data_IF_235213716570
#
_entry.id   IF_235213716570
#
_cell.length_a   1.000
_cell.length_b   1.000
_cell.length_c   1.000
_cell.angle_alpha   90.00
_cell.angle_beta   90.00
_cell.angle_gamma   90.00
#
_symmetry.space_group_name_H-M   'P 1'
#
loop_
_entity.id
_entity.type
_entity.pdbx_description
1 polymer ?
#
# COMPACT_ATOMS: atom_id res chain seq x y z
N UNK A 1 -1.63 -0.33 18.45
CA UNK A 1 -0.57 -1.52 18.40
C UNK A 1 0.55 -1.21 18.39
N UNK A 2 0.73 0.12 17.53
CA UNK A 2 2.36 0.49 17.15
C UNK A 2 2.62 1.08 18.61
N UNK A 3 2.20 1.83 18.94
CA UNK A 3 2.95 2.18 20.49
C UNK A 3 2.64 1.25 21.82
N UNK A 4 2.25 0.28 21.14
CA UNK A 4 2.32 -0.91 22.63
C UNK A 4 3.34 -2.00 22.07
N UNK A 5 4.08 -1.78 20.77
CA UNK A 5 4.99 -2.72 20.48
C UNK A 5 6.14 -1.76 20.27
N UNK A 6 6.16 -0.81 19.99
CA UNK A 6 7.67 0.34 20.67
C UNK A 6 8.03 -0.08 22.02
N UNK A 7 6.90 0.50 22.78
CA UNK A 7 6.83 0.37 24.16
C UNK A 7 7.82 -0.64 24.71
N UNK A 8 7.13 -2.18 24.19
CA UNK A 8 7.86 -3.53 24.75
C UNK A 8 8.97 -3.37 23.72
N UNK A 9 9.38 -3.36 22.79
CA UNK A 9 10.64 -3.36 22.09
C UNK A 9 12.03 -2.04 23.03
N UNK A 10 11.52 -1.58 23.21
CA UNK A 10 12.51 0.10 23.41
C UNK A 10 12.45 0.04 24.78
N UNK A 11 11.56 -0.19 25.91
CA UNK A 11 11.04 0.21 27.44
C UNK A 11 11.33 -1.28 27.97
N UNK A 12 10.95 -2.41 27.57
CA UNK A 12 10.65 -3.47 27.86
C UNK A 12 11.90 -4.32 27.58
N UNK A 13 12.86 -3.89 26.67
CA UNK A 13 13.97 -4.93 26.13
C UNK A 13 13.82 -6.75 25.73
N UNK A 14 12.14 -6.55 25.58
CA UNK A 14 12.02 -7.83 25.00
C UNK A 14 12.87 -8.19 23.58
N UNK A 15 13.34 -9.56 23.33
CA UNK A 15 13.87 -9.38 22.03
C UNK A 15 12.67 -9.58 20.78
N UNK A 16 13.62 -8.74 19.92
CA UNK A 16 12.70 -8.30 19.25
C UNK A 16 11.95 -9.84 18.32
N UNK A 17 12.42 -10.69 18.32
CA UNK A 17 11.75 -12.15 17.10
C UNK A 17 10.84 -12.10 18.31
N UNK A 18 10.01 -12.29 19.57
CA UNK A 18 9.02 -12.21 20.21
C UNK A 18 8.24 -11.12 20.21
N UNK A 19 8.67 -10.20 19.97
CA UNK A 19 7.71 -8.83 19.85
C UNK A 19 6.97 -9.13 18.68
N UNK A 20 7.90 -9.48 17.16
CA UNK A 20 7.58 -9.33 15.79
C UNK A 20 6.60 -10.43 15.59
N UNK A 21 6.71 -11.84 16.35
CA UNK A 21 5.58 -12.55 16.64
C UNK A 21 4.10 -12.24 17.28
N UNK A 22 4.23 -11.74 18.19
CA UNK A 22 3.42 -11.26 19.16
C UNK A 22 2.50 -9.90 18.26
N UNK A 23 3.74 -8.86 17.42
CA UNK A 23 2.76 -7.67 16.49
C UNK A 23 2.52 -8.38 15.74
N UNK A 24 2.96 -9.11 14.70
CA UNK A 24 1.99 -10.42 14.09
C UNK A 24 0.78 -10.65 13.96
N UNK A 25 0.84 -11.23 15.38
CA UNK A 25 -0.27 -11.86 15.72
C UNK A 25 -1.32 -10.56 16.23
N UNK A 26 -1.25 -10.15 16.68
CA UNK A 26 -1.90 -8.87 17.27
C UNK A 26 -2.32 -7.91 15.87
N UNK A 27 -1.68 -8.21 14.65
CA UNK A 27 -2.31 -7.35 13.66
C UNK A 27 -3.81 -8.32 12.43
N UNK A 28 -3.36 -9.77 12.98
CA UNK A 28 -4.19 -10.75 12.24
C UNK A 28 -5.55 -10.69 13.41
N UNK A 29 -5.13 -10.58 14.53
CA UNK A 29 -6.47 -10.72 15.25
C UNK A 29 -7.45 -8.64 15.30
N UNK A 30 -6.43 -7.85 14.88
CA UNK A 30 -6.99 -6.66 14.28
C UNK A 30 -7.78 -7.06 12.97
N UNK A 31 -7.13 -7.37 12.24
CA UNK A 31 -8.19 -8.04 10.79
C UNK A 31 -9.32 -8.61 10.92
N UNK A 32 -9.10 -9.73 11.64
CA UNK A 32 -10.39 -10.42 11.90
C UNK A 32 -11.38 -9.73 12.69
N UNK A 33 -11.03 -9.27 13.71
CA UNK A 33 -12.24 -8.34 14.66
C UNK A 33 -12.85 -7.19 13.43
N UNK A 34 -11.86 -6.77 12.97
CA UNK A 34 -12.33 -5.11 12.08
C UNK A 34 -13.12 -5.91 11.02
N UNK A 35 -13.29 -6.84 9.97
CA UNK A 35 -14.18 -8.20 9.09
C UNK A 35 -15.08 -8.09 9.75
N UNK A 36 -15.35 -8.42 11.40
CA UNK A 36 -16.80 -9.18 11.90
C UNK A 36 -17.59 -8.33 12.38
N UNK A 37 -16.46 -7.06 13.19
CA UNK A 37 -16.90 -5.93 14.24
C UNK A 37 -17.03 -4.82 13.88
N UNK A 38 -18.29 -4.37 13.49
CA UNK A 38 -18.29 -2.90 13.05
C UNK A 38 -18.81 -2.34 13.99
N UNK A 39 -18.37 -1.56 15.06
CA UNK A 39 -19.34 -1.26 16.17
C UNK A 39 -19.45 0.47 15.96
N UNK A 40 -18.55 0.80 15.46
CA UNK A 40 -18.49 2.81 15.14
C UNK A 40 -18.50 3.55 13.87
N UNK A 41 -19.84 3.52 14.14
CA UNK A 41 -20.07 4.61 12.89
C UNK A 41 -20.43 6.13 13.02
N UNK A 42 -19.33 6.84 12.28
CA UNK A 42 -18.89 8.09 12.71
C UNK A 42 -19.30 8.72 11.40
N UNK A 43 -20.14 10.20 11.94
CA UNK A 43 -20.15 10.97 9.95
C UNK A 43 -18.39 11.22 9.53
N UNK A 44 -18.48 11.68 8.29
CA UNK A 44 -17.77 11.75 7.50
C UNK A 44 -16.76 12.81 8.32
N UNK A 45 -16.96 14.23 8.86
CA UNK A 45 -16.70 14.79 9.68
C UNK A 45 -15.76 14.60 11.10
N UNK A 46 -16.65 13.98 11.86
CA UNK A 46 -15.79 12.92 13.22
C UNK A 46 -14.70 12.83 12.45
N UNK A 47 -14.61 12.06 11.83
CA UNK A 47 -13.49 11.13 11.09
C UNK A 47 -12.07 12.02 10.62
N UNK A 48 -12.66 13.17 10.01
CA UNK A 48 -11.86 14.40 9.51
C UNK A 48 -11.03 14.55 10.71
N UNK A 49 -12.14 14.59 11.95
CA UNK A 49 -11.27 15.95 12.91
C UNK A 49 -10.58 14.57 13.58
N UNK A 50 -10.81 13.62 13.95
CA UNK A 50 -9.97 12.25 14.87
C UNK A 50 -8.70 12.50 13.90
N UNK A 51 -8.97 11.97 12.53
CA UNK A 51 -7.72 12.05 11.75
C UNK A 51 -6.62 13.58 12.04
N UNK A 52 -7.11 14.62 12.21
CA UNK A 52 -6.29 15.64 11.90
C UNK A 52 -5.41 15.92 13.54
N UNK A 53 -6.29 15.30 14.36
CA UNK A 53 -5.83 15.47 15.69
C UNK A 53 -4.64 14.40 15.66
N UNK A 54 -5.22 13.12 15.10
CA UNK A 54 -4.15 12.29 14.87
C UNK A 54 -2.49 12.31 14.05
N UNK A 55 -2.69 13.05 12.88
CA UNK A 55 -1.64 13.69 12.17
C UNK A 55 -1.14 14.86 13.18
N UNK A 56 -1.83 15.65 13.95
CA UNK A 56 -1.32 16.56 14.62
C UNK A 56 -0.39 16.00 15.81
N UNK A 57 -0.32 15.01 16.53
CA UNK A 57 0.09 14.27 17.45
C UNK A 57 1.08 13.64 17.05
N UNK A 58 0.83 13.09 15.80
CA UNK A 58 2.16 12.23 15.14
C UNK A 58 3.13 12.77 14.41
N UNK A 59 3.13 14.59 14.24
CA UNK A 59 3.89 15.07 13.73
C UNK A 59 4.92 15.28 15.02
N UNK A 60 4.57 15.82 16.23
CA UNK A 60 5.29 16.17 17.60
C UNK A 60 5.71 14.72 18.00
N UNK A 61 5.07 13.59 17.71
CA UNK A 61 5.82 12.39 18.39
C UNK A 61 6.84 12.33 18.14
N UNK A 62 7.97 11.56 19.12
CA UNK A 62 9.17 11.02 18.57
C UNK A 62 9.21 9.89 18.06
N UNK A 63 10.20 10.01 16.88
CA UNK A 63 10.24 8.90 15.79
C UNK A 63 10.21 7.37 16.20
N UNK A 64 10.27 6.94 17.24
CA UNK A 64 10.65 5.56 17.49
C UNK A 64 9.51 5.44 18.59
N UNK A 65 8.43 6.41 19.08
CA UNK A 65 7.40 6.32 19.67
C UNK A 65 6.16 5.38 18.42
N UNK A 66 5.99 5.81 17.46
CA UNK A 66 4.77 5.68 16.63
C UNK A 66 5.51 5.35 14.96
N UNK A 67 6.36 5.74 14.28
CA UNK A 67 6.77 5.98 13.26
C UNK A 67 6.96 4.81 12.94
N UNK A 68 7.99 4.30 13.71
CA UNK A 68 9.46 3.29 13.50
C UNK A 68 8.72 2.20 13.93
N UNK A 69 7.91 1.91 15.21
CA UNK A 69 6.85 0.19 15.02
C UNK A 69 6.23 0.45 14.31
N UNK A 70 5.20 1.24 13.52
CA UNK A 70 4.45 1.08 12.79
C UNK A 70 5.04 1.33 11.11
N UNK A 71 6.06 1.48 11.11
CA UNK A 71 6.48 1.54 9.57
C UNK A 71 7.06 -0.21 9.67
N UNK A 72 7.54 -0.88 10.69
CA UNK A 72 8.13 -1.92 11.14
C UNK A 72 7.23 -3.42 11.06
N UNK A 73 5.94 -2.87 11.45
CA UNK A 73 4.65 -3.95 11.44
C UNK A 73 4.37 -3.61 10.22
N UNK A 74 4.12 -2.51 9.61
CA UNK A 74 3.07 -2.20 8.40
C UNK A 74 4.42 -2.97 7.08
N UNK A 75 5.72 -3.50 7.26
CA UNK A 75 6.39 -3.71 6.46
C UNK A 75 5.79 -5.44 5.72
N UNK A 76 5.21 -5.93 7.01
CA UNK A 76 5.34 -7.48 6.79
C UNK A 76 3.59 -7.40 5.91
N UNK A 77 2.74 -6.68 5.73
CA UNK A 77 1.71 -5.98 5.27
C UNK A 77 2.21 -6.10 4.39
N UNK A 78 2.80 -5.37 3.50
CA UNK A 78 3.88 -4.82 2.29
C UNK A 78 4.55 -6.26 1.54
N UNK A 79 5.03 -6.91 2.18
CA UNK A 79 5.43 -8.15 2.36
C UNK A 79 4.52 -9.09 1.40
N UNK A 80 3.52 -9.27 2.55
CA UNK A 80 2.61 -9.82 2.05
C UNK A 80 1.74 -10.11 1.06
N UNK A 81 1.50 -8.48 1.09
CA UNK A 81 0.58 -8.46 -0.53
C UNK A 81 1.42 -7.91 -1.49
N UNK A 82 2.56 -8.26 -1.60
CA UNK A 82 3.35 -8.09 -2.60
C UNK A 82 3.61 -10.05 -3.55
N UNK A 83 3.66 -10.73 -2.37
CA UNK A 83 4.16 -11.97 -2.61
C UNK A 83 2.53 -12.66 -3.38
N UNK A 84 1.40 -12.49 -2.60
CA UNK A 84 0.05 -12.34 -2.92
C UNK A 84 -0.40 -12.19 -4.22
N UNK A 85 0.26 -10.84 -4.83
CA UNK A 85 -0.41 -9.99 -6.19
C UNK A 85 1.00 -10.65 -6.94
N UNK A 86 2.04 -10.86 -6.72
CA UNK A 86 2.75 -11.53 -7.37
C UNK A 86 2.51 -13.00 -8.04
N UNK A 87 1.98 -13.53 -6.95
CA UNK A 87 1.27 -14.84 -7.01
C UNK A 87 0.08 -14.76 -8.15
N UNK A 88 -0.65 -13.85 -7.50
CA UNK A 88 -1.61 -13.54 -8.56
C UNK A 88 -1.53 -13.55 -10.23
N UNK A 89 -0.62 -12.62 -10.17
CA UNK A 89 -0.12 -12.33 -11.94
C UNK A 89 0.31 -13.67 -12.24
N UNK A 90 1.07 -14.16 -11.58
CA UNK A 90 1.70 -15.49 -12.27
C UNK A 90 0.98 -16.46 -12.37
N UNK A 91 -0.47 -16.87 -11.40
CA UNK A 91 -0.99 -17.43 -11.17
C UNK A 91 -2.14 -17.12 -12.62
N UNK A 92 -2.56 -16.34 -13.11
CA UNK A 92 -3.04 -15.84 -14.05
C UNK A 92 -2.38 -15.94 -15.12
N UNK A 93 -1.30 -15.83 -15.28
CA UNK A 93 -0.90 -15.87 -16.65
C UNK A 93 -0.61 -17.48 -17.02
N UNK A 94 0.06 -18.31 -15.82
CA UNK A 94 -0.29 -20.06 -16.00
C UNK A 94 -0.98 -20.69 -17.00
N UNK A 95 -2.61 -19.99 -16.02
CA UNK A 95 -3.96 -20.37 -16.21
C UNK A 95 -4.38 -19.73 -17.58
N UNK A 96 -4.03 -19.04 -18.66
CA UNK A 96 -4.24 -18.15 -19.70
C UNK A 96 -5.33 -17.38 -19.63
N UNK A 97 -5.28 -16.51 -18.33
CA UNK A 97 -6.76 -15.26 -17.85
C UNK A 97 -6.11 -14.13 -17.79
N UNK A 98 -4.55 -14.29 -18.42
CA UNK A 98 -3.79 -12.95 -18.14
C UNK A 98 -4.53 -12.18 -19.32
N UNK A 99 -5.12 -11.43 -19.72
CA UNK A 99 -5.24 -10.48 -20.74
C UNK A 99 -5.07 -9.04 -19.80
N UNK A 100 -4.32 -7.80 -20.55
CA UNK A 100 -4.05 -6.75 -20.40
C UNK A 100 -5.14 -5.81 -21.44
N UNK A 101 -5.98 -5.64 -20.91
CA UNK A 101 -7.47 -4.81 -21.04
C UNK A 101 -7.07 -2.98 -21.60
N UNK A 102 -6.16 -3.05 -20.97
CA UNK A 102 -5.45 -1.55 -21.34
C UNK A 102 -4.73 -1.32 -22.51
N UNK A 103 -5.50 0.15 -23.29
CA UNK A 103 -5.03 -0.13 -24.78
C UNK A 103 -3.49 0.55 -24.56
N UNK A 104 -2.87 0.40 -25.46
CA UNK A 104 -1.09 0.93 -25.46
C UNK A 104 -0.91 2.35 -25.41
N UNK A 105 -2.22 2.51 -25.97
CA UNK A 105 -2.36 4.36 -26.01
C UNK A 105 -3.35 4.79 -26.03
N UNK A 106 -3.87 5.55 -25.02
CA UNK A 106 -4.90 6.34 -24.92
C UNK A 106 -5.71 7.64 -25.66
N UNK A 107 -4.23 8.44 -26.09
CA UNK A 107 -4.24 9.64 -25.87
C UNK A 107 -3.37 10.61 -25.43
N UNK A 108 -3.66 12.07 -25.94
CA UNK A 108 -2.74 13.29 -24.46
C UNK A 108 -4.00 13.87 -23.73
N UNK A 109 -4.92 13.38 -23.61
CA UNK A 109 -5.77 13.45 -22.56
C UNK A 109 -6.40 12.66 -21.51
N UNK A 110 -6.70 13.32 -20.38
CA UNK A 110 -7.30 11.94 -19.23
C UNK A 110 -8.24 11.71 -20.16
N UNK A 111 -9.07 10.51 -20.12
CA UNK A 111 -10.52 9.53 -20.81
C UNK A 111 -10.81 9.07 -19.74
N UNK A 112 -10.29 9.12 -18.49
CA UNK A 112 -11.03 8.44 -17.25
C UNK A 112 -11.57 9.17 -16.21
N UNK A 113 -11.17 10.47 -16.37
CA UNK A 113 -11.93 11.64 -15.55
C UNK A 113 -13.31 11.61 -15.45
N UNK A 114 -14.02 11.63 -14.46
CA UNK A 114 -15.39 11.66 -14.39
C UNK A 114 -15.46 13.35 -14.41
N UNK A 115 -16.73 13.78 -14.75
CA UNK A 115 -17.16 14.70 -15.94
C UNK A 115 -16.63 16.17 -14.30
N UNK A 116 -15.89 16.57 -14.13
CA UNK A 116 -15.35 17.81 -13.56
C UNK A 116 -14.02 17.91 -13.02
N UNK A 117 -13.44 16.54 -13.03
CA UNK A 117 -12.30 16.36 -12.18
C UNK A 117 -10.73 15.94 -13.06
N UNK A 118 -11.16 16.09 -14.70
CA UNK A 118 -9.91 16.30 -15.57
C UNK A 118 -8.84 16.76 -15.05
N UNK A 119 -7.92 15.43 -14.96
CA UNK A 119 -6.34 16.03 -14.88
C UNK A 119 -5.60 16.29 -15.83
N UNK A 120 -6.38 17.08 -16.83
CA UNK A 120 -6.42 17.78 -18.09
C UNK A 120 -5.39 17.02 -19.20
N UNK A 121 -4.48 17.24 -19.42
CA UNK A 121 -3.40 17.12 -20.25
C UNK A 121 -2.64 16.56 -20.33
N UNK A 122 -2.04 15.22 -20.89
CA UNK A 122 -0.65 14.47 -19.98
C UNK A 122 0.17 15.40 -19.58
N UNK A 123 1.13 16.37 -20.58
CA UNK A 123 1.64 17.42 -19.44
C UNK A 123 1.03 18.20 -19.88
N UNK A 124 1.22 19.09 -18.04
CA UNK A 124 2.14 18.58 -17.30
C UNK A 124 1.85 17.53 -16.33
N UNK A 125 0.50 17.50 -16.04
CA UNK A 125 -0.28 16.52 -14.66
C UNK A 125 0.16 15.23 -14.21
N UNK A 126 0.14 14.82 -15.94
CA UNK A 126 0.46 13.33 -15.70
C UNK A 126 2.13 12.65 -15.06
N UNK A 127 2.73 13.95 -16.17
CA UNK A 127 3.89 13.60 -15.97
C UNK A 127 4.39 13.97 -14.68
N UNK A 128 4.28 15.32 -13.65
CA UNK A 128 4.16 15.54 -12.54
C UNK A 128 3.74 14.58 -11.49
N UNK A 129 2.44 13.56 -11.72
CA UNK A 129 2.52 12.62 -10.95
C UNK A 129 3.35 11.31 -11.37
N UNK A 130 3.96 11.08 -12.22
CA UNK A 130 4.53 9.83 -12.80
C UNK A 130 6.15 10.50 -12.34
N UNK A 131 6.88 11.69 -12.05
CA UNK A 131 7.73 12.31 -11.58
C UNK A 131 7.67 12.42 -10.06
N UNK A 132 6.79 12.51 -9.31
CA UNK A 132 6.23 12.19 -7.94
C UNK A 132 7.35 10.97 -7.27
N UNK A 133 6.60 9.54 -8.28
CA UNK A 133 6.93 8.59 -7.31
C UNK A 133 8.47 8.59 -7.85
N UNK A 134 9.19 8.87 -9.13
CA UNK A 134 10.32 8.76 -9.06
C UNK A 134 11.49 9.52 -8.38
N UNK A 135 11.09 10.87 -8.37
CA UNK A 135 12.27 12.46 -7.54
C UNK A 135 11.32 12.74 -6.44
N UNK A 136 10.25 11.98 -6.01
CA UNK A 136 9.43 12.83 -4.77
C UNK A 136 10.63 13.25 -3.97
N UNK A 137 10.07 14.67 -3.42
CA UNK A 137 10.91 15.28 -2.34
C UNK A 137 10.31 14.60 -0.91
N UNK A 138 9.39 14.10 -0.55
CA UNK A 138 9.73 13.09 0.42
C UNK A 138 10.64 11.92 0.71
N UNK A 139 11.16 11.42 -0.36
CA UNK A 139 12.35 10.70 -0.84
C UNK A 139 13.62 11.15 -0.08
N UNK A 140 13.66 12.51 -0.32
CA UNK A 140 14.74 13.31 0.18
C UNK A 140 14.60 13.59 1.73
N UNK A 141 13.28 13.73 1.78
CA UNK A 141 12.94 13.92 3.29
C UNK A 141 13.50 13.10 4.35
N UNK A 142 12.64 12.05 3.97
CA UNK A 142 12.60 10.37 4.81
C UNK A 142 14.26 9.69 4.72
N UNK A 143 15.27 10.30 3.49
CA UNK A 143 16.11 9.97 3.35
C UNK A 143 17.34 10.27 4.76
N UNK A 144 17.28 11.93 4.47
CA UNK A 144 17.78 12.97 5.19
C UNK A 144 17.26 12.90 6.75
N UNK A 145 16.05 13.06 7.13
CA UNK A 145 15.87 13.34 8.34
C UNK A 145 15.51 11.91 9.24
N UNK A 146 15.24 10.54 8.62
CA UNK A 146 14.60 9.77 9.08
C UNK A 146 15.64 8.47 9.11
N UNK A 147 15.95 8.10 7.82
CA UNK A 147 16.74 6.48 7.38
C UNK A 147 17.79 6.76 7.76
N UNK A 148 18.60 7.99 7.39
CA UNK A 148 20.11 8.59 8.16
C UNK A 148 20.32 8.14 9.22
N UNK A 149 19.66 8.52 10.31
CA UNK A 149 19.31 9.05 11.62
C UNK A 149 18.92 6.98 12.56
N UNK A 150 18.77 6.44 11.36
CA UNK A 150 18.43 5.00 11.95
C UNK A 150 19.42 3.84 11.67
N UNK A 151 20.24 4.56 10.49
CA UNK A 151 21.47 3.07 10.00
C UNK A 151 22.75 3.29 11.23
N UNK A 152 23.00 1.92 11.45
CA UNK A 152 24.23 1.99 12.13
C UNK A 152 25.35 1.45 11.76
N UNK A 153 25.61 1.42 10.31
CA UNK A 153 26.55 1.37 9.61
C UNK A 153 26.48 2.25 8.10
N UNK A 154 27.41 2.64 7.59
CA UNK A 154 27.14 3.66 6.36
C UNK A 154 27.59 2.32 4.84
N UNK A 155 28.02 1.14 5.45
CA UNK A 155 27.85 -0.03 4.24
C UNK A 155 26.35 -0.03 4.22
N UNK A 156 25.26 -0.12 5.13
CA UNK A 156 24.37 -0.59 5.02
C UNK A 156 23.65 0.16 4.35
N UNK A 157 23.83 1.66 4.07
CA UNK A 157 22.98 2.75 3.16
C UNK A 157 22.79 2.46 1.76
N UNK A 158 23.61 1.63 1.18
CA UNK A 158 23.66 1.16 -0.44
C UNK A 158 22.47 0.31 -0.51
N UNK A 159 22.42 -0.99 0.62
CA UNK A 159 21.91 -1.99 0.37
C UNK A 159 20.25 -1.57 0.92
N UNK A 160 19.85 -0.62 1.82
CA UNK A 160 18.78 -0.18 2.11
C UNK A 160 18.09 0.60 1.20
N UNK A 161 18.88 1.73 0.22
CA UNK A 161 18.55 2.43 -0.52
C UNK A 161 18.08 1.96 -1.84
N UNK A 162 19.01 1.14 -2.40
CA UNK A 162 18.88 0.64 -3.48
C UNK A 162 17.73 -0.66 -3.54
N UNK A 163 17.31 -1.52 -2.10
CA UNK A 163 16.76 -2.26 -2.07
C UNK A 163 15.37 -1.83 -1.82
N UNK A 164 14.99 -0.70 -1.27
CA UNK A 164 13.66 -0.50 -0.91
C UNK A 164 13.23 -0.02 -2.39
N UNK A 165 14.22 1.04 -3.31
CA UNK A 165 13.67 1.83 -4.88
C UNK A 165 13.40 0.39 -5.91
N UNK A 166 14.22 -1.02 -5.39
CA UNK A 166 13.56 -2.32 -6.29
C UNK A 166 12.52 -2.52 -6.00
N UNK A 167 12.05 -3.17 -4.64
CA UNK A 167 10.96 -2.82 -4.05
C UNK A 167 10.00 -2.59 -4.49
N UNK A 168 9.82 -0.90 -4.74
CA UNK A 168 9.10 0.21 -5.24
C UNK A 168 8.94 0.15 -7.01
N UNK A 169 9.64 -0.80 -7.52
CA UNK A 169 9.41 -0.67 -8.78
C UNK A 169 9.05 -1.76 -9.23
N UNK A 170 9.02 -3.06 -8.21
CA UNK A 170 8.37 -4.22 -8.06
C UNK A 170 6.57 -4.50 -7.98
N UNK A 171 6.35 -3.15 -6.84
CA UNK A 171 5.06 -2.95 -6.51
C UNK A 171 4.46 -2.14 -7.67
N UNK A 172 5.14 -1.37 -8.86
CA UNK A 172 4.94 -0.60 -9.62
C UNK A 172 4.62 -1.36 -10.27
N UNK A 173 5.33 -2.21 -11.13
CA UNK A 173 4.98 -3.25 -12.35
C UNK A 173 3.60 -4.09 -12.02
N UNK A 174 3.64 -4.51 -10.47
CA UNK A 174 2.24 -5.32 -9.84
C UNK A 174 0.94 -4.45 -9.63
N UNK A 175 1.15 -2.94 -9.97
CA UNK A 175 0.05 -2.34 -9.71
C UNK A 175 -0.47 -2.25 -11.11
N UNK A 176 0.64 -1.47 -12.50
CA UNK A 176 0.29 -1.52 -13.51
C UNK A 176 -0.74 -2.90 -14.55
N UNK A 177 0.04 -4.29 -13.69
CA UNK A 177 -0.99 -5.37 -14.19
C UNK A 177 -1.59 -5.91 -13.75
N UNK A 178 -2.48 -5.07 -12.16
CA UNK A 178 -3.70 -5.18 -11.77
C UNK A 178 -4.81 -4.34 -12.58
N UNK A 179 -4.43 -2.85 -12.93
CA UNK A 179 -4.96 -2.13 -13.03
C UNK A 179 -5.47 -2.78 -14.39
N UNK A 180 -4.19 -2.64 -15.47
CA UNK A 180 -4.13 -3.27 -16.86
C UNK A 180 -5.71 -4.66 -17.13
N UNK A 181 -5.48 -5.35 -16.27
CA UNK A 181 -6.70 -6.40 -15.89
C UNK A 181 -7.68 -6.07 -16.09
N UNK A 182 -8.17 -5.22 -15.64
CA UNK A 182 -9.26 -4.67 -15.06
C UNK A 182 -10.13 -3.17 -15.52
N UNK A 183 -8.91 -2.96 -16.56
CA UNK A 183 -9.18 -1.78 -17.34
C UNK A 183 -10.80 -1.42 -17.91
N UNK A 184 -11.21 -2.15 -18.17
CA UNK A 184 -12.72 -2.34 -19.25
C UNK A 184 -13.87 -2.34 -17.95
N UNK A 185 -13.43 -2.44 -17.26
CA UNK A 185 -14.86 -2.54 -16.32
C UNK A 185 -14.51 -1.01 -15.11
N UNK A 186 -13.58 -0.02 -15.78
CA UNK A 186 -13.28 1.24 -14.82
C UNK A 186 -13.43 2.42 -16.43
N UNK A 187 -13.15 2.25 -17.43
CA UNK A 187 -13.24 2.91 -18.64
C UNK A 187 -13.96 3.44 -18.80
N UNK A 188 -15.22 3.46 -18.36
CA UNK A 188 -16.61 4.01 -18.30
C UNK A 188 -16.99 5.35 -17.90
N UNK A 189 -15.82 5.64 -17.08
CA UNK A 189 -15.99 7.02 -15.98
C UNK A 189 -16.88 6.65 -14.67
N UNK A 190 -16.86 5.92 -14.23
CA UNK A 190 -17.23 5.61 -12.88
C UNK A 190 -16.08 6.50 -11.90
N UNK A 191 -16.87 7.00 -10.96
CA UNK A 191 -15.86 7.29 -9.81
C UNK A 191 -15.12 6.41 -9.44
N UNK A 192 -13.59 6.63 -9.60
CA UNK A 192 -12.44 5.41 -8.90
C UNK A 192 -11.38 5.69 -7.67
N UNK A 193 -12.02 5.27 -7.06
CA UNK A 193 -10.78 5.19 -5.89
C UNK A 193 -9.55 4.39 -6.10
N UNK A 194 -8.21 4.82 -6.57
CA UNK A 194 -7.05 4.09 -6.68
C UNK A 194 -6.47 2.80 -5.90
N UNK A 195 -7.16 2.84 -4.75
CA UNK A 195 -7.13 1.87 -3.88
C UNK A 195 -7.30 0.77 -4.17
N UNK A 196 -9.04 1.16 -4.27
CA UNK A 196 -9.72 -0.04 -4.47
C UNK A 196 -9.87 -0.75 -6.01
N UNK A 197 -9.25 -0.15 -7.01
CA UNK A 197 -8.91 -0.65 -8.27
C UNK A 197 -7.95 -1.70 -8.20
N UNK A 198 -6.92 -1.06 -7.63
CA UNK A 198 -5.87 -1.90 -7.27
C UNK A 198 -6.01 -4.00 -6.36
N UNK A 199 -6.58 -3.40 -5.34
CA UNK A 199 -7.03 -4.05 -5.10
C UNK A 199 -8.38 -5.23 -5.78
N UNK A 200 -9.38 -4.78 -6.11
CA UNK A 200 -10.09 -5.37 -7.13
C UNK A 200 -8.91 -6.23 -7.88
N UNK A 201 -8.47 -5.61 -8.92
CA UNK A 201 -7.23 -6.47 -9.62
C UNK A 201 -6.43 -7.18 -9.30
N UNK A 202 -6.33 -7.15 -8.38
CA UNK A 202 -4.87 -8.27 -7.47
C UNK A 202 -6.02 -9.16 -7.26
N UNK A 203 -6.73 -8.99 -6.29
CA UNK A 203 -8.04 -10.59 -5.86
C UNK A 203 -8.81 -11.06 -7.06
N UNK A 204 -9.04 -10.23 -7.95
CA UNK A 204 -9.22 -11.06 -9.30
C UNK A 204 -9.34 -12.03 -9.99
N UNK A 205 -7.12 -11.70 -10.18
CA UNK A 205 -6.01 -12.66 -10.36
C UNK A 205 -5.79 -13.56 -9.55
N UNK A 206 -6.29 -13.47 -8.30
CA UNK A 206 -5.94 -14.53 -6.93
C UNK A 206 -7.19 -15.58 -6.95
N UNK A 207 -8.19 -15.29 -7.31
CA UNK A 207 -9.75 -16.03 -8.01
C UNK A 207 -9.39 -16.81 -9.09
N UNK A 208 -8.61 -16.08 -9.81
CA UNK A 208 -8.18 -16.95 -11.10
C UNK A 208 -7.63 -18.63 -10.92
N UNK A 209 -6.98 -18.45 -9.85
CA UNK A 209 -6.28 -19.84 -8.74
C UNK A 209 -6.79 -20.41 -8.41
N UNK A 210 -6.96 -21.95 -9.04
CA UNK A 210 -8.10 -22.97 -8.50
C UNK A 210 -8.01 -23.04 -6.72
N UNK A 211 -8.93 -23.03 -6.01
CA UNK A 211 -8.93 -23.05 -4.75
C UNK A 211 -8.74 -21.83 -3.68
N UNK A 212 -8.40 -20.66 -4.67
CA UNK A 212 -8.57 -19.68 -4.12
C UNK A 212 -9.60 -19.22 -3.68
N UNK A 213 -10.30 -19.02 -5.22
CA UNK A 213 -12.10 -17.94 -5.30
C UNK A 213 -12.46 -17.84 -4.25
N UNK A 214 -12.76 -18.60 -3.26
CA UNK A 214 -13.17 -18.55 -1.93
C UNK A 214 -12.93 -17.30 -0.82
N UNK A 215 -11.28 -16.63 -0.86
CA UNK A 215 -10.93 -15.46 -0.69
C UNK A 215 -10.64 -14.23 -1.23
N UNK A 216 -11.53 -13.51 -2.25
CA UNK A 216 -10.93 -12.73 -2.84
C UNK A 216 -11.89 -11.67 -1.67
N UNK A 217 -12.66 -11.64 -0.98
CA UNK A 217 -13.35 -10.85 -0.14
C UNK A 217 -12.44 -10.67 0.85
N UNK A 218 -12.15 -11.50 1.49
CA UNK A 218 -10.84 -11.28 2.85
C UNK A 218 -9.88 -10.48 2.21
N UNK A 219 -9.27 -10.87 1.19
CA UNK A 219 -8.09 -10.53 -0.15
C UNK A 219 -8.39 -8.87 -0.66
N UNK A 220 -9.76 -8.37 -0.77
CA UNK A 220 -9.58 -7.34 -0.88
C UNK A 220 -9.76 -6.55 0.18
N UNK A 221 -10.69 -6.92 1.38
CA UNK A 221 -10.52 -5.78 2.47
C UNK A 221 -9.30 -5.82 3.24
N UNK A 222 -8.16 -6.53 3.21
CA UNK A 222 -6.35 -6.88 3.13
C UNK A 222 -5.80 -5.86 2.78
N UNK A 223 -6.17 -5.49 1.42
CA UNK A 223 -5.55 -4.71 0.21
C UNK A 223 -6.54 -3.30 0.19
N UNK A 224 -7.37 -2.73 0.56
CA UNK A 224 -7.97 -1.25 0.59
C UNK A 224 -7.72 -0.91 2.05
#
# INVERSE_FOLDING_TARGET
LAVVFGFMVYRKNVSLGVSTIAGIAAIVVCVVVGLNFHPIYLSETAWMVIVGIYITVASVAPVWILLQPRDYLSSFLLYFMMIVAAAGVIGSALMGHASLDIPAFTGFKDTLAPTGSSLGFMFPALFVTIACGAISGFHSLVGSGTTSKQLDNEKNARPIAYGGMLIECALAIVSLCAVGYIWSRYADGTTVVPTAVFATGISEMVATIPGLGGSTHVLYSLLV
#
